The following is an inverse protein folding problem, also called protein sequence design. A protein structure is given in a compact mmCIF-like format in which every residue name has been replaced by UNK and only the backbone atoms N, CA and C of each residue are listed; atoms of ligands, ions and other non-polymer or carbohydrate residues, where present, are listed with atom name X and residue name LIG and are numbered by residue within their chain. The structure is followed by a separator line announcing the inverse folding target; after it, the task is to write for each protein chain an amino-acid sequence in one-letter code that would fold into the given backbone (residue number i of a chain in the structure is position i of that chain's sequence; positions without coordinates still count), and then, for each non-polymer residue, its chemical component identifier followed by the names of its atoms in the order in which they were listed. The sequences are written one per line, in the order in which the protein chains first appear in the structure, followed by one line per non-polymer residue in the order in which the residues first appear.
data_IF_542311991760
#
_entry.id   IF_542311991760
#
_cell.length_a   1.000
_cell.length_b   1.000
_cell.length_c   1.000
_cell.angle_alpha   90.00
_cell.angle_beta   90.00
_cell.angle_gamma   90.00
#
_symmetry.space_group_name_H-M   'P 1'
#
loop_
_entity.id
_entity.type
_entity.pdbx_description
1 polymer ?
#
# COMPACT_ATOMS: atom_id res chain seq x y z
N UNK A 1 23.50 10.25 3.86
CA UNK A 1 23.27 11.08 2.43
C UNK A 1 21.38 10.15 2.06
N UNK A 2 20.13 10.55 2.49
CA UNK A 2 19.09 10.04 1.97
C UNK A 2 19.01 10.04 0.71
N UNK A 3 19.11 8.84 0.13
CA UNK A 3 18.64 9.37 -1.83
C UNK A 3 17.43 9.19 -1.74
N UNK A 4 16.72 10.41 -2.30
CA UNK A 4 16.03 10.49 -2.42
C UNK A 4 14.95 9.09 -3.17
N UNK A 5 13.53 8.81 -2.94
CA UNK A 5 13.18 8.05 -4.06
C UNK A 5 12.66 8.52 -5.35
N UNK A 6 13.26 8.59 -6.65
CA UNK A 6 12.88 8.99 -7.49
C UNK A 6 11.74 7.97 -8.19
N UNK A 7 10.54 7.89 -8.85
CA UNK A 7 9.67 6.82 -9.16
C UNK A 7 10.11 6.78 -10.90
N UNK A 8 10.93 7.90 -11.25
CA UNK A 8 11.69 8.09 -12.55
C UNK A 8 12.68 6.94 -12.73
N UNK A 9 13.66 6.98 -11.41
CA UNK A 9 14.73 5.95 -10.75
C UNK A 9 14.46 4.49 -11.45
N UNK A 10 13.79 4.44 -10.13
CA UNK A 10 12.84 3.38 -10.31
C UNK A 10 12.25 2.89 -11.46
N UNK A 11 11.63 3.33 -12.51
CA UNK A 11 11.71 2.65 -13.77
C UNK A 11 12.40 2.46 -14.87
N UNK A 12 13.61 3.18 -14.63
CA UNK A 12 14.78 3.07 -15.76
C UNK A 12 15.69 1.25 -14.58
N UNK A 13 15.46 0.84 -13.79
CA UNK A 13 15.80 -0.19 -13.09
C UNK A 13 15.38 -1.63 -14.22
N UNK A 14 15.95 -2.69 -14.33
CA UNK A 14 15.42 -4.13 -14.43
C UNK A 14 14.08 -4.38 -13.57
N UNK A 15 13.38 -5.39 -14.42
CA UNK A 15 12.05 -5.92 -13.91
C UNK A 15 12.54 -6.74 -12.71
N UNK A 16 13.56 -7.27 -12.72
CA UNK A 16 14.11 -8.09 -11.05
C UNK A 16 14.17 -7.00 -10.24
N UNK A 17 15.17 -5.77 -10.51
CA UNK A 17 15.03 -4.76 -9.48
C UNK A 17 13.99 -4.05 -9.49
N UNK A 18 12.91 -4.13 -9.90
CA UNK A 18 11.86 -3.31 -9.61
C UNK A 18 10.86 -4.14 -8.68
N UNK A 19 10.50 -5.48 -9.25
CA UNK A 19 10.16 -6.39 -8.12
C UNK A 19 10.70 -6.16 -6.95
N UNK A 20 12.07 -6.27 -6.72
CA UNK A 20 12.65 -6.30 -5.11
C UNK A 20 12.80 -5.27 -4.27
N UNK A 21 12.41 -3.37 -5.20
CA UNK A 21 12.22 -2.68 -4.77
C UNK A 21 10.71 -2.35 -4.18
N UNK A 22 9.78 -2.69 -4.64
CA UNK A 22 8.74 -2.53 -4.55
C UNK A 22 8.31 -3.77 -3.63
N UNK A 23 8.67 -5.08 -3.49
CA UNK A 23 8.13 -5.79 -2.66
C UNK A 23 8.98 -5.40 -1.44
N UNK A 24 10.27 -4.90 -1.11
CA UNK A 24 10.65 -4.64 0.35
C UNK A 24 9.79 -3.06 0.61
N UNK A 25 9.31 -2.34 -0.06
CA UNK A 25 8.64 -1.27 0.12
C UNK A 25 7.34 -1.81 0.70
N UNK A 26 6.65 -2.73 0.39
CA UNK A 26 5.41 -3.54 0.71
C UNK A 26 5.36 -3.91 1.54
N UNK A 27 6.70 -5.04 2.07
CA UNK A 27 6.71 -5.81 3.13
C UNK A 27 6.96 -4.55 4.38
N UNK A 28 7.97 -3.80 4.11
CA UNK A 28 8.47 -2.97 5.13
C UNK A 28 6.76 -2.01 5.62
N UNK A 29 6.43 -1.44 4.69
CA UNK A 29 4.84 -1.02 4.97
C UNK A 29 4.17 -1.32 6.01
N UNK A 30 3.91 -2.84 5.57
CA UNK A 30 3.17 -3.21 6.23
C UNK A 30 3.42 -4.08 7.54
N UNK A 31 4.47 -4.64 7.29
CA UNK A 31 5.18 -4.48 9.01
C UNK A 31 5.00 -3.83 9.67
N UNK A 32 5.31 -2.76 9.07
CA UNK A 32 5.38 -1.03 10.02
C UNK A 32 4.11 -0.56 10.46
N UNK A 33 3.38 -0.79 9.75
CA UNK A 33 1.91 -0.09 10.35
C UNK A 33 1.00 -1.67 10.93
N UNK A 34 1.66 -2.77 11.07
CA UNK A 34 1.36 -3.51 12.13
C UNK A 34 2.03 -3.28 13.59
N UNK A 35 2.74 -2.97 13.47
CA UNK A 35 3.52 -2.54 14.41
C UNK A 35 3.26 -1.07 15.19
N UNK A 36 3.05 -0.27 14.72
CA UNK A 36 2.38 0.91 14.75
C UNK A 36 1.26 0.52 15.27
N UNK A 37 -0.15 -0.50 14.90
CA UNK A 37 -1.09 -0.84 15.29
C UNK A 37 -0.74 -0.97 16.54
N UNK A 38 -0.15 -2.26 16.96
CA UNK A 38 0.34 -2.70 18.48
C UNK A 38 0.30 -1.63 19.43
N UNK A 39 1.78 -0.73 19.30
CA UNK A 39 2.19 0.24 20.00
C UNK A 39 1.32 1.17 20.65
N UNK A 40 0.46 1.29 19.42
CA UNK A 40 -0.91 2.71 20.02
C UNK A 40 -1.77 2.15 20.73
N UNK A 41 -2.35 0.43 20.39
CA UNK A 41 -3.19 -0.34 21.03
C UNK A 41 -2.45 -0.68 22.62
N UNK A 42 -1.26 -0.86 22.84
CA UNK A 42 -0.93 -0.95 24.18
C UNK A 42 -0.82 0.38 24.81
N UNK A 43 -0.53 1.52 24.29
CA UNK A 43 -0.62 2.96 24.81
C UNK A 43 -2.15 3.33 25.66
N UNK A 44 -3.10 3.34 24.29
CA UNK A 44 -4.12 3.65 24.66
C UNK A 44 -4.92 3.02 25.77
N UNK A 45 -4.37 1.59 26.21
CA UNK A 45 -5.05 0.65 27.29
C UNK A 45 -4.29 1.25 28.57
N UNK A 46 -3.43 2.69 28.58
CA UNK A 46 -3.03 3.02 29.57
C UNK A 46 -3.58 4.23 30.29
N UNK A 47 -4.50 5.36 29.31
CA UNK A 47 -5.22 6.27 29.01
C UNK A 47 -6.41 5.90 29.42
N UNK A 48 -7.28 5.89 30.66
CA UNK A 48 -8.68 5.64 31.02
C UNK A 48 -9.03 7.27 31.28
N UNK A 49 -9.58 7.98 29.69
CA UNK A 49 -9.98 9.64 30.16
C UNK A 49 -11.49 9.54 28.65
N UNK A 50 -12.34 9.42 29.79
CA UNK A 50 -13.62 9.48 28.79
C UNK A 50 -13.96 10.34 28.07
N UNK A 51 -13.16 11.28 27.95
CA UNK A 51 -12.54 12.55 27.06
C UNK A 51 -12.69 12.44 25.33
N UNK A 52 -12.41 11.24 25.13
CA UNK A 52 -12.15 10.62 23.89
C UNK A 52 -13.15 9.98 23.24
N UNK A 53 -14.11 8.99 23.60
CA UNK A 53 -15.31 8.08 22.53
C UNK A 53 -14.86 8.35 21.07
N UNK A 54 -15.14 9.06 20.71
CA UNK A 54 -14.93 9.36 19.55
C UNK A 54 -14.01 9.67 18.52
N UNK A 55 -13.15 9.68 19.63
CA UNK A 55 -11.34 9.35 18.75
C UNK A 55 -10.70 8.08 19.49
N UNK A 56 -11.16 7.73 20.07
CA UNK A 56 -11.02 5.79 20.40
C UNK A 56 -11.83 5.16 19.45
N UNK A 57 -13.18 5.58 19.10
CA UNK A 57 -13.74 5.13 17.80
C UNK A 57 -12.87 5.25 16.46
N UNK A 58 -12.43 6.33 16.07
CA UNK A 58 -11.97 6.31 14.65
C UNK A 58 -10.54 5.88 14.78
N UNK A 59 -10.13 5.76 15.87
CA UNK A 59 -8.73 4.94 15.89
C UNK A 59 -8.92 3.25 16.09
N UNK A 60 -10.34 3.00 16.44
CA UNK A 60 -10.57 1.43 16.36
C UNK A 60 -10.86 0.76 15.24
N UNK A 61 -11.38 1.53 14.30
CA UNK A 61 -11.65 1.43 12.94
C UNK A 61 -10.68 1.49 11.73
N UNK A 62 -9.75 2.64 12.44
CA UNK A 62 -8.39 2.42 11.56
C UNK A 62 -7.49 1.03 11.42
N UNK A 63 -7.35 0.81 13.40
CA UNK A 63 -6.75 -0.28 13.70
C UNK A 63 -7.66 -2.24 13.35
N UNK A 64 -8.66 -2.04 12.79
CA UNK A 64 -9.22 -2.74 12.25
C UNK A 64 -8.86 -2.86 11.20
N UNK A 65 -9.20 -1.51 10.32
CA UNK A 65 -8.63 -1.81 8.66
C UNK A 65 -7.43 -2.46 8.64
N UNK A 66 -6.19 -1.91 9.25
CA UNK A 66 -5.14 -2.13 9.20
C UNK A 66 -4.71 -3.41 9.69
N UNK A 67 -5.14 -4.23 10.84
CA UNK A 67 -4.71 -5.52 11.10
C UNK A 67 -5.87 -6.39 10.01
N UNK A 68 -6.65 -6.26 9.05
CA UNK A 68 -7.11 -6.65 8.36
C UNK A 68 -6.60 -6.89 6.88
N UNK A 69 -6.04 -5.40 6.33
CA UNK A 69 -5.41 -5.44 4.95
C UNK A 69 -3.47 -5.29 4.99
N UNK A 70 -3.28 -4.66 6.14
CA UNK A 70 -1.34 -4.53 5.99
C UNK A 70 -0.77 -6.15 6.30
N UNK A 71 -1.43 -7.32 6.99
CA UNK A 71 -0.99 -8.58 6.46
C UNK A 71 -1.03 -9.05 4.82
N UNK A 72 -2.40 -8.70 4.32
CA UNK A 72 -2.16 -8.87 3.01
C UNK A 72 -0.98 -7.93 2.19
N UNK A 73 -0.87 -6.88 2.56
CA UNK A 73 0.13 -6.09 2.07
C UNK A 73 1.56 -6.25 1.90
N UNK A 74 1.77 -6.84 3.45
CA UNK A 74 3.33 -7.45 3.73
C UNK A 74 3.55 -9.06 2.84
N UNK A 75 2.69 -9.56 2.66
CA UNK A 75 2.48 -10.67 1.94
C UNK A 75 2.54 -10.75 0.58
N UNK A 76 1.94 -10.03 -0.24
CA UNK A 76 2.13 -9.61 -1.20
C UNK A 76 3.74 -8.73 -1.76
N UNK A 77 3.99 -8.05 -0.54
CA UNK A 77 5.74 -7.30 -0.84
C UNK A 77 6.35 -8.82 -0.68
N UNK A 78 6.30 -9.99 0.04
CA UNK A 78 7.40 -10.72 0.41
C UNK A 78 7.24 -11.71 -1.13
N UNK A 79 5.84 -11.74 -1.73
CA UNK A 79 5.84 -12.58 -3.21
C UNK A 79 6.51 -12.03 -3.56
N UNK A 80 6.52 -10.23 -4.22
CA UNK A 80 7.41 -9.45 -4.89
C UNK A 80 8.62 -9.84 -4.63
N UNK A 81 9.00 -10.26 -3.99
CA UNK A 81 10.46 -10.02 -3.04
C UNK A 81 10.80 -11.87 -3.65
N UNK A 82 10.39 -12.58 -3.54
CA UNK A 82 10.63 -14.01 -3.89
C UNK A 82 10.60 -13.96 -5.34
N UNK A 83 9.77 -13.41 -5.92
CA UNK A 83 9.51 -13.31 -7.84
C UNK A 83 10.86 -13.01 -8.09
N UNK A 84 11.20 -11.25 -7.15
CA UNK A 84 12.60 -10.76 -7.72
C UNK A 84 13.62 -11.75 -7.92
N UNK A 85 13.84 -12.27 -6.32
CA UNK A 85 14.58 -13.19 -6.51
C UNK A 85 15.08 -14.66 -6.82
N UNK A 86 13.79 -15.21 -7.63
CA UNK A 86 14.28 -15.99 -8.35
C UNK A 86 13.44 -16.01 -9.61
N UNK A 87 13.67 -14.35 -9.86
CA UNK A 87 13.54 -13.50 -11.72
C UNK A 87 14.04 -14.12 -12.72
N UNK A 88 15.48 -14.59 -12.55
CA UNK A 88 16.53 -14.95 -13.20
C UNK A 88 16.16 -16.93 -13.55
N UNK A 89 16.02 -17.82 -12.95
CA UNK A 89 15.58 -18.90 -12.38
C UNK A 89 14.15 -19.21 -12.84
N UNK A 90 13.38 -18.47 -12.70
CA UNK A 90 12.01 -18.80 -13.49
C UNK A 90 12.11 -18.77 -15.10
N UNK A 91 12.13 -19.70 -15.79
CA UNK A 91 12.31 -19.70 -17.63
C UNK A 91 11.03 -19.53 -18.53
N UNK A 92 9.90 -20.11 -18.31
CA UNK A 92 8.68 -19.92 -18.73
C UNK A 92 7.70 -19.24 -17.43
N UNK A 93 6.58 -18.43 -18.11
CA UNK A 93 5.63 -18.10 -16.83
C UNK A 93 5.80 -16.75 -16.15
N UNK A 94 7.15 -15.92 -16.48
CA UNK A 94 7.25 -14.97 -15.57
C UNK A 94 6.26 -13.59 -16.18
N UNK A 95 5.39 -13.37 -16.67
CA UNK A 95 4.40 -12.66 -17.35
C UNK A 95 3.16 -12.79 -16.50
N UNK A 96 2.61 -13.91 -16.72
CA UNK A 96 1.70 -14.88 -15.48
C UNK A 96 1.88 -14.53 -14.06
N UNK A 97 2.90 -14.70 -13.91
CA UNK A 97 3.16 -14.59 -12.72
C UNK A 97 3.08 -12.98 -11.78
N UNK A 98 3.76 -12.27 -12.96
CA UNK A 98 3.73 -10.50 -13.08
C UNK A 98 1.98 -10.28 -13.31
N UNK A 99 1.22 -10.61 -13.71
CA UNK A 99 -0.10 -10.62 -13.77
C UNK A 99 -1.03 -11.39 -12.39
N UNK A 100 -0.94 -12.17 -12.09
CA UNK A 100 -1.22 -12.30 -10.95
C UNK A 100 -0.83 -11.72 -9.59
N UNK A 101 0.48 -11.50 -9.82
CA UNK A 101 0.47 -10.15 -8.56
C UNK A 101 -0.14 -9.01 -8.87
N UNK A 102 0.19 -8.40 -9.98
CA UNK A 102 -0.70 -7.27 -10.52
C UNK A 102 -2.35 -7.63 -10.07
N UNK A 103 -2.77 -8.17 -10.40
CA UNK A 103 -4.32 -8.34 -10.02
C UNK A 103 -4.53 -8.54 -8.45
N UNK A 104 -3.57 -9.14 -7.91
CA UNK A 104 -3.90 -8.89 -6.38
C UNK A 104 -3.46 -7.55 -5.65
N UNK A 105 -2.45 -7.04 -6.40
CA UNK A 105 -2.21 -5.79 -5.97
C UNK A 105 -3.38 -4.90 -6.53
N UNK A 106 -3.92 -4.75 -7.41
CA UNK A 106 -5.24 -4.47 -7.77
C UNK A 106 -6.61 -4.75 -6.55
N UNK A 107 -6.95 -5.16 -6.78
CA UNK A 107 -7.69 -6.36 -5.16
C UNK A 107 -7.54 -5.45 -3.91
N UNK A 108 -6.28 -5.16 -3.85
CA UNK A 108 -5.65 -4.38 -2.44
C UNK A 108 -6.03 -3.18 -2.40
N UNK A 109 -5.31 -2.75 -3.59
CA UNK A 109 -6.00 -1.34 -3.70
C UNK A 109 -7.38 -0.69 -3.93
N UNK A 110 -8.29 -1.66 -4.06
CA UNK A 110 -9.60 -1.34 -4.37
C UNK A 110 -10.34 -1.67 -2.52
N UNK A 111 -10.11 -2.68 -2.15
CA UNK A 111 -10.13 -3.18 -0.87
C UNK A 111 -10.27 -2.55 0.29
N UNK A 112 -8.98 -1.68 0.15
CA UNK A 112 -8.34 -1.24 1.42
C UNK A 112 -9.16 0.76 1.83
N UNK A 113 -9.08 1.22 0.65
CA UNK A 113 -9.80 2.46 0.23
C UNK A 113 -11.25 2.15 0.71
N UNK A 114 -12.36 1.36 0.52
CA UNK A 114 -13.87 1.38 0.52
C UNK A 114 -13.61 0.66 1.93
N UNK A 115 -12.54 0.33 2.40
CA UNK A 115 -12.37 0.22 4.25
C UNK A 115 -12.15 1.04 4.80
N UNK A 116 -11.55 1.99 4.60
CA UNK A 116 -11.14 3.41 5.55
C UNK A 116 -12.21 4.42 5.09
N UNK A 117 -13.29 4.17 4.52
CA UNK A 117 -14.38 5.19 3.70
C UNK A 117 -14.70 5.46 5.28
N UNK A 118 -14.92 4.46 6.48
CA UNK A 118 -15.82 5.30 7.30
C UNK A 118 -15.06 5.97 8.21
N UNK A 119 -13.82 5.95 8.10
CA UNK A 119 -12.53 6.66 8.91
C UNK A 119 -12.86 7.66 8.46
N UNK A 120 -12.49 7.89 7.44
CA UNK A 120 -12.13 9.52 6.06
C UNK A 120 -13.85 10.28 6.92
N UNK A 121 -15.01 9.21 6.66
CA UNK A 121 -16.25 10.47 7.22
C UNK A 121 -16.33 10.49 8.77
N UNK A 122 -15.98 9.67 10.04
CA UNK A 122 -15.85 10.13 10.85
C UNK A 122 -14.66 11.24 10.90
N UNK A 123 -13.62 11.35 10.78
CA UNK A 123 -12.19 11.89 10.29
C UNK A 123 -12.75 13.73 10.45
N UNK A 124 -13.92 13.47 9.13
CA UNK A 124 -14.06 15.17 8.49
C UNK A 124 -15.37 15.29 9.26
N UNK A 125 -15.89 14.69 10.05
CA UNK A 125 -16.80 15.50 10.67
C UNK A 125 -16.96 15.40 12.00
N UNK A 126 -15.22 15.30 12.63
CA UNK A 126 -14.63 15.45 14.04
C UNK A 126 -13.73 16.49 13.93
N UNK A 127 -13.27 16.77 12.64
CA UNK A 127 -12.35 18.49 12.51
C UNK A 127 -12.88 19.29 12.33
N UNK A 128 -14.86 19.59 12.03
CA UNK A 128 -15.88 20.51 11.80
C UNK A 128 -17.06 20.19 11.46
N UNK A 129 -18.04 20.40 11.74
CA UNK A 129 -19.16 20.60 12.35
C UNK A 129 -19.40 21.94 11.68
N UNK A 130 -18.53 23.03 12.19
CA UNK A 130 -18.74 24.66 12.20
C UNK A 130 -17.98 25.12 10.68
N UNK A 131 -17.36 24.22 9.51
CA UNK A 131 -16.44 24.52 8.91
C UNK A 131 -16.59 23.20 7.66
N UNK A 132 -17.60 23.43 6.86
CA UNK A 132 -17.53 22.92 5.12
C UNK A 132 -16.62 22.56 4.86
N UNK A 133 -15.61 23.94 4.21
CA UNK A 133 -14.31 23.67 3.85
C UNK A 133 -13.67 22.57 4.09
N UNK A 134 -13.85 22.43 5.59
CA UNK A 134 -12.60 21.49 5.95
C UNK A 134 -12.62 20.03 5.57
N UNK A 135 -14.60 19.85 5.46
CA UNK A 135 -14.93 18.65 5.31
C UNK A 135 -14.20 18.16 3.56
N UNK A 136 -14.68 19.08 2.70
CA UNK A 136 -14.13 18.65 1.05
C UNK A 136 -12.59 18.81 1.67
N UNK A 137 -11.60 19.50 1.90
CA UNK A 137 -10.21 19.38 1.91
C UNK A 137 -9.83 18.07 2.25
N UNK A 138 -10.75 17.52 3.45
CA UNK A 138 -10.06 15.78 4.05
C UNK A 138 -10.50 14.79 2.83
N UNK A 139 -11.69 15.04 1.92
CA UNK A 139 -11.82 14.22 0.96
C UNK A 139 -11.23 14.59 -0.19
N UNK A 140 -10.53 15.46 -0.64
CA UNK A 140 -9.83 15.92 -1.88
C UNK A 140 -8.43 15.10 -1.48
N UNK A 141 -7.89 14.93 0.11
CA UNK A 141 -6.53 14.28 0.35
C UNK A 141 -6.89 12.71 0.19
N UNK A 142 -8.20 12.70 1.03
CA UNK A 142 -8.59 11.10 0.54
C UNK A 142 -8.10 10.58 -0.97
N UNK A 143 -8.77 11.29 -1.66
CA UNK A 143 -9.32 10.83 -3.01
C UNK A 143 -7.46 10.89 -3.68
N UNK A 144 -6.66 11.78 -3.32
CA UNK A 144 -5.35 12.20 -4.08
C UNK A 144 -4.55 11.02 -3.29
N UNK A 145 -4.67 10.52 -1.85
CA UNK A 145 -4.17 9.22 -1.14
C UNK A 145 -4.40 8.10 -2.11
N UNK A 146 -6.26 8.37 -2.58
CA UNK A 146 -6.34 7.07 -3.36
C UNK A 146 -5.43 7.08 -4.81
N UNK A 147 -5.22 7.95 -5.23
CA UNK A 147 -4.51 8.04 -6.47
C UNK A 147 -3.49 7.65 -6.46
N UNK A 148 -2.49 8.42 -5.64
CA UNK A 148 -0.86 7.98 -5.47
C UNK A 148 -0.93 6.38 -4.70
N UNK A 149 -1.68 5.89 -4.36
CA UNK A 149 -1.74 3.90 -4.21
C UNK A 149 -1.89 3.54 -5.65
N UNK A 150 -2.99 3.89 -5.85
CA UNK A 150 -3.40 2.97 -7.43
C UNK A 150 -2.05 3.15 -8.04
N UNK A 151 -1.55 4.53 -8.56
CA UNK A 151 -0.14 4.62 -9.19
C UNK A 151 0.80 3.57 -8.88
N UNK A 152 1.38 3.98 -7.50
CA UNK A 152 2.25 3.06 -6.88
C UNK A 152 2.38 1.39 -7.24
N UNK A 153 0.85 0.82 -7.38
CA UNK A 153 0.03 -0.60 -7.48
C UNK A 153 -0.18 -1.04 -8.53
N UNK A 154 -0.01 -0.25 -9.82
CA UNK A 154 -0.31 -0.28 -10.90
C UNK A 154 1.23 0.01 -12.00
N UNK A 155 1.42 1.38 -11.88
CA UNK A 155 2.12 1.38 -12.83
C UNK A 155 3.63 0.54 -12.75
N UNK A 156 4.24 0.03 -11.56
CA UNK A 156 5.23 -0.53 -11.69
C UNK A 156 5.08 -2.11 -12.40
N UNK A 157 3.78 -3.00 -12.07
CA UNK A 157 3.07 -3.62 -13.03
C UNK A 157 3.62 -3.94 -14.50
N UNK A 158 2.85 -2.53 -14.77
CA UNK A 158 2.78 -2.27 -16.28
C UNK A 158 4.76 -2.50 -17.16
N UNK A 159 5.54 -1.55 -15.86
CA UNK A 159 6.81 -1.68 -16.49
C UNK A 159 7.54 -3.23 -16.28
N UNK A 160 7.17 -4.16 -15.50
CA UNK A 160 7.36 -5.03 -15.16
C UNK A 160 7.10 -6.04 -16.36
N UNK A 161 5.94 -6.05 -16.63
CA UNK A 161 5.32 -6.49 -17.84
C UNK A 161 5.84 -6.61 -19.17
N UNK A 162 6.14 -5.10 -19.17
CA UNK A 162 6.56 -4.43 -20.31
C UNK A 162 8.13 -5.22 -20.56
N UNK A 163 8.85 -5.47 -19.67
CA UNK A 163 10.10 -5.72 -19.72
C UNK A 163 10.33 -7.24 -19.70
N UNK A 164 9.65 -7.90 -19.13
CA UNK A 164 9.72 -9.10 -19.41
C UNK A 164 8.95 -9.79 -20.71
N UNK A 165 8.33 -8.87 -21.56
CA UNK A 165 7.92 -8.95 -22.89
C UNK A 165 9.44 -8.47 -23.68
N UNK A 166 9.64 -7.65 -23.66
CA UNK A 166 10.94 -7.10 -24.17
C UNK A 166 12.09 -8.22 -24.24
N UNK A 167 12.55 -8.72 -23.40
CA UNK A 167 13.60 -9.93 -23.04
C UNK A 167 13.26 -10.79 -23.65
N UNK A 168 12.13 -11.22 -23.78
CA UNK A 168 11.76 -12.69 -24.28
C UNK A 168 11.63 -12.60 -25.54
N UNK A 169 11.02 -11.63 -26.01
CA UNK A 169 11.40 -11.02 -28.05
C UNK A 169 12.72 -11.15 -28.04
N UNK A 170 13.98 -10.99 -27.13
CA UNK A 170 15.35 -10.83 -28.02
C UNK A 170 16.22 -12.13 -28.02
N UNK A 171 15.33 -12.94 -27.26
CA UNK A 171 15.69 -14.39 -27.52
C UNK A 171 15.22 -15.52 -28.21
N UNK A 172 14.32 -14.76 -28.83
CA UNK A 172 13.53 -15.81 -30.00
C UNK A 172 14.41 -15.11 -31.64
#
# INVERSE_FOLDING_TARGET
MIRSFSLQELLKKDAKKICMTIGGFYTFFGIAALLMVRLQSNMMSTFEDPAHDSFNTMMSLMHESWNTHMPFLALLGIAYLAFGYFFNKIKMDKLKINLILGSLCLIWTISYPFSITQYIDLFANFGGEEFEAFKYISYVFGAFGFAVVLALMTVPQFFIGKKIKQREMMND
#
